data_IF_088423752931
#
_entry.id   IF_088423752931
#
_cell.length_a   1.000
_cell.length_b   1.000
_cell.length_c   1.000
_cell.angle_alpha   90.00
_cell.angle_beta   90.00
_cell.angle_gamma   90.00
#
_symmetry.space_group_name_H-M   'P 1'
#
loop_
_entity.id
_entity.type
_entity.pdbx_description
1 polymer ?
#
# COMPACT_ATOMS: atom_id res chain seq x y z
N UNK A 1 5.60 24.35 82.37
CA UNK A 1 6.04 23.41 81.82
C UNK A 1 8.11 23.58 81.34
N UNK A 2 8.62 22.49 82.05
CA UNK A 2 10.13 22.99 81.38
C UNK A 2 10.43 21.98 80.26
N UNK A 3 11.34 22.99 79.77
CA UNK A 3 11.63 23.37 78.37
C UNK A 3 12.61 21.90 77.96
N UNK A 4 12.73 20.89 79.22
CA UNK A 4 13.40 19.44 78.78
C UNK A 4 12.36 18.37 78.14
N UNK A 5 10.82 18.92 79.05
CA UNK A 5 9.58 17.93 78.54
C UNK A 5 9.00 18.07 77.26
N UNK A 6 9.10 19.71 76.49
CA UNK A 6 8.73 20.23 75.65
C UNK A 6 9.71 19.29 74.13
N UNK A 7 11.14 19.72 74.82
CA UNK A 7 12.13 18.99 73.41
C UNK A 7 11.62 17.59 73.58
N UNK A 8 11.77 16.84 74.78
CA UNK A 8 11.15 14.97 74.48
C UNK A 8 9.84 15.05 73.80
N UNK A 9 9.17 15.75 74.51
CA UNK A 9 7.63 15.15 74.13
C UNK A 9 7.21 15.89 72.49
N UNK A 10 7.57 16.84 72.07
CA UNK A 10 7.28 17.38 71.21
C UNK A 10 8.36 17.76 70.10
N UNK A 11 9.72 17.84 70.39
CA UNK A 11 10.37 18.01 69.17
C UNK A 11 11.02 17.08 68.48
N UNK A 12 11.83 15.97 69.48
CA UNK A 12 11.98 14.71 68.90
C UNK A 12 10.76 14.20 67.65
N UNK A 13 9.62 14.09 68.19
CA UNK A 13 8.61 13.37 66.85
C UNK A 13 8.29 14.28 65.89
N UNK A 14 8.63 15.86 65.72
CA UNK A 14 8.53 16.54 65.17
C UNK A 14 9.39 16.43 63.81
N UNK A 15 11.09 16.27 64.35
CA UNK A 15 11.86 15.94 63.61
C UNK A 15 11.79 14.94 62.87
N UNK A 16 11.04 13.40 63.72
CA UNK A 16 10.83 12.19 62.70
C UNK A 16 9.51 12.78 61.98
N UNK A 17 8.58 13.44 61.94
CA UNK A 17 7.39 13.20 61.09
C UNK A 17 8.17 14.19 59.70
N UNK A 18 9.05 15.31 60.14
CA UNK A 18 9.28 15.80 59.28
C UNK A 18 10.70 15.21 58.07
N UNK A 19 11.79 14.20 58.54
CA UNK A 19 12.21 13.36 58.31
C UNK A 19 11.90 11.94 57.17
N UNK A 20 10.62 11.50 58.42
CA UNK A 20 10.04 10.56 57.28
C UNK A 20 9.02 10.81 55.98
N UNK A 21 8.66 12.51 56.13
CA UNK A 21 7.72 13.23 55.07
C UNK A 21 8.63 13.34 53.81
N UNK A 22 9.84 13.80 54.34
CA UNK A 22 10.99 14.46 53.01
C UNK A 22 11.20 12.74 52.60
N UNK A 23 11.39 11.80 53.18
CA UNK A 23 11.78 10.33 52.79
C UNK A 23 10.57 10.26 51.52
N UNK A 24 9.38 10.35 52.08
CA UNK A 24 8.28 9.79 51.36
C UNK A 24 7.76 10.65 50.08
N UNK A 25 8.72 11.75 50.00
CA UNK A 25 8.41 12.57 48.87
C UNK A 25 9.72 12.31 48.03
N UNK A 26 10.65 11.92 48.82
CA UNK A 26 11.69 11.60 47.57
C UNK A 26 11.31 10.56 46.95
N UNK A 27 10.96 9.30 47.44
CA UNK A 27 10.40 8.06 46.94
C UNK A 27 9.74 8.14 46.03
N UNK A 28 8.58 8.58 46.35
CA UNK A 28 7.43 9.43 45.19
C UNK A 28 8.27 9.85 43.93
N UNK A 29 8.74 10.93 44.34
CA UNK A 29 9.36 11.81 43.05
C UNK A 29 10.73 10.71 42.02
N UNK A 30 11.29 9.67 42.80
CA UNK A 30 12.12 9.38 42.42
C UNK A 30 10.98 7.56 41.51
N UNK A 31 10.27 7.21 42.22
CA UNK A 31 9.16 6.31 41.51
C UNK A 31 8.49 6.79 39.90
N UNK A 32 7.82 8.37 40.26
CA UNK A 32 7.97 9.11 38.79
C UNK A 32 8.93 9.34 37.67
N UNK A 33 10.27 9.65 38.14
CA UNK A 33 10.63 9.85 37.38
C UNK A 33 11.60 8.63 36.48
N UNK A 34 11.62 7.28 37.50
CA UNK A 34 11.30 5.98 36.56
C UNK A 34 10.67 5.27 35.79
N UNK A 35 9.84 5.93 36.43
CA UNK A 35 8.35 5.49 34.87
C UNK A 35 8.35 6.02 33.86
N UNK A 36 8.78 7.90 33.70
CA UNK A 36 9.04 8.59 32.61
C UNK A 36 10.02 8.19 31.73
N UNK A 37 11.08 8.03 32.50
CA UNK A 37 12.67 7.42 31.94
C UNK A 37 12.05 5.74 31.66
N UNK A 38 11.73 5.05 31.67
CA UNK A 38 10.93 3.75 31.26
C UNK A 38 10.37 3.65 30.24
N UNK A 39 9.27 4.71 30.31
CA UNK A 39 8.42 5.19 29.52
C UNK A 39 9.44 5.63 28.07
N UNK A 40 9.89 6.63 27.89
CA UNK A 40 11.37 7.37 27.27
C UNK A 40 12.06 6.32 26.65
N UNK A 41 12.91 5.29 27.14
CA UNK A 41 13.22 3.71 27.07
C UNK A 41 12.73 3.20 25.75
N UNK A 42 11.46 2.56 26.11
CA UNK A 42 10.48 1.85 25.73
C UNK A 42 10.47 2.72 24.26
N UNK A 43 9.95 3.57 24.38
CA UNK A 43 9.94 4.35 22.68
C UNK A 43 11.00 4.62 21.68
N UNK A 44 12.08 4.93 22.18
CA UNK A 44 13.47 4.66 21.86
C UNK A 44 13.87 3.89 21.12
N UNK A 45 13.62 2.39 22.42
CA UNK A 45 14.02 0.68 21.47
C UNK A 45 12.91 0.51 20.68
N UNK A 46 11.33 1.13 20.31
CA UNK A 46 10.79 0.84 19.48
C UNK A 46 11.13 1.64 18.05
N UNK A 47 12.11 3.11 17.84
CA UNK A 47 11.99 3.84 17.21
C UNK A 47 13.50 2.99 16.50
N UNK A 48 14.28 2.32 17.35
CA UNK A 48 15.45 2.14 17.60
C UNK A 48 15.11 0.97 16.30
N UNK A 49 14.39 -0.18 17.17
CA UNK A 49 13.56 -1.35 16.23
C UNK A 49 13.71 -1.15 14.68
N UNK A 50 11.74 0.10 14.57
CA UNK A 50 11.83 0.43 13.88
C UNK A 50 13.04 0.63 12.53
N UNK A 51 14.29 1.61 12.99
CA UNK A 51 15.08 1.93 12.19
C UNK A 51 15.52 1.12 11.50
N UNK A 52 15.91 -0.18 12.68
CA UNK A 52 17.37 -1.28 12.16
C UNK A 52 16.40 -2.03 11.38
N UNK A 53 14.84 -2.77 11.04
CA UNK A 53 14.23 -2.62 10.20
C UNK A 53 14.23 -2.01 8.81
N UNK A 54 13.72 -0.65 8.84
CA UNK A 54 14.10 0.21 7.44
C UNK A 54 15.79 0.10 7.04
N UNK A 55 16.58 -0.06 7.80
CA UNK A 55 17.90 -0.35 7.36
C UNK A 55 18.22 -1.99 6.74
N UNK A 56 17.62 -2.71 7.77
CA UNK A 56 17.63 -4.23 6.91
C UNK A 56 17.22 -4.20 5.91
N UNK A 57 15.66 -3.69 5.64
CA UNK A 57 15.01 -3.39 3.79
C UNK A 57 15.85 -3.06 2.97
N UNK A 58 16.51 -1.41 3.28
CA UNK A 58 16.84 -1.40 2.34
C UNK A 58 18.49 -1.78 2.05
N UNK A 59 18.86 -2.42 2.98
CA UNK A 59 20.64 -3.41 2.31
C UNK A 59 20.22 -4.56 1.69
N UNK A 60 18.64 -5.09 2.08
CA UNK A 60 18.29 -6.38 0.90
C UNK A 60 18.13 -5.96 0.17
N UNK A 61 17.26 -4.80 -0.32
CA UNK A 61 16.86 -4.27 -1.44
C UNK A 61 17.91 -3.90 -2.66
N UNK A 62 18.60 -3.13 -1.69
CA UNK A 62 20.31 -2.77 -2.48
C UNK A 62 20.76 -4.41 -2.96
N UNK A 63 21.05 -4.79 -1.89
CA UNK A 63 21.70 -6.13 -2.44
C UNK A 63 21.11 -6.89 -3.42
N UNK A 64 19.71 -7.32 -3.06
CA UNK A 64 18.42 -7.76 -4.26
C UNK A 64 19.34 -7.07 -5.51
N UNK A 65 19.03 -6.01 -5.79
CA UNK A 65 19.51 -5.07 -7.11
C UNK A 65 20.52 -5.46 -7.45
N UNK A 66 21.31 -5.32 -7.09
CA UNK A 66 23.05 -5.66 -7.36
C UNK A 66 22.99 -7.35 -8.48
N UNK A 67 22.40 -8.19 -7.21
CA UNK A 67 22.44 -9.48 -7.68
C UNK A 67 21.93 -9.64 -9.22
N UNK A 68 20.56 -8.90 -9.41
CA UNK A 68 19.76 -8.68 -10.37
C UNK A 68 20.58 -7.99 -11.90
N UNK A 69 21.32 -7.13 -11.30
CA UNK A 69 22.20 -6.39 -12.74
C UNK A 69 23.24 -7.59 -12.69
N UNK A 70 24.14 -8.36 -11.86
CA UNK A 70 25.12 -9.19 -11.94
C UNK A 70 24.24 -10.43 -13.26
N UNK A 71 23.37 -10.42 -12.82
CA UNK A 71 22.35 -11.65 -13.80
C UNK A 71 22.32 -11.47 -15.17
N UNK A 72 21.71 -10.04 -15.28
CA UNK A 72 21.49 -9.20 -16.45
C UNK A 72 22.98 -9.49 -16.86
N UNK A 73 24.05 -9.01 -16.65
CA UNK A 73 25.01 -8.98 -17.39
C UNK A 73 25.58 -10.56 -17.49
N UNK A 74 25.93 -10.74 -16.79
CA UNK A 74 26.40 -12.50 -17.21
C UNK A 74 25.53 -13.13 -18.39
N UNK A 75 23.69 -13.14 -18.44
CA UNK A 75 22.99 -13.47 -19.48
C UNK A 75 23.58 -12.93 -20.72
N UNK A 76 23.98 -11.61 -20.64
CA UNK A 76 24.24 -11.04 -22.09
C UNK A 76 25.47 -11.52 -22.56
N UNK A 77 26.85 -11.67 -21.39
CA UNK A 77 28.28 -12.37 -21.83
C UNK A 77 28.14 -13.63 -22.47
N UNK A 78 27.56 -14.35 -21.69
CA UNK A 78 26.79 -15.79 -21.79
C UNK A 78 25.87 -15.96 -23.26
N UNK A 79 25.33 -15.20 -23.53
CA UNK A 79 24.86 -15.24 -25.27
C UNK A 79 23.69 -16.15 -25.50
N UNK A 80 23.15 -16.55 -23.74
CA UNK A 80 21.85 -17.69 -23.32
C UNK A 80 20.65 -17.01 -23.15
N UNK A 81 19.75 -17.36 -24.33
CA UNK A 81 18.35 -16.66 -24.12
C UNK A 81 17.71 -17.40 -22.95
N UNK A 82 17.82 -18.35 -22.94
CA UNK A 82 17.22 -19.02 -21.33
C UNK A 82 17.71 -18.45 -20.03
N UNK A 83 18.61 -18.03 -19.94
CA UNK A 83 19.46 -17.01 -19.06
C UNK A 83 18.60 -15.87 -19.01
N UNK A 84 18.85 -14.85 -20.31
CA UNK A 84 18.21 -13.68 -20.63
C UNK A 84 17.04 -13.54 -20.34
N UNK A 85 16.09 -14.80 -20.66
CA UNK A 85 14.47 -14.66 -20.30
C UNK A 85 14.25 -14.85 -18.25
N UNK A 86 15.19 -15.34 -18.20
CA UNK A 86 15.04 -15.60 -16.67
C UNK A 86 15.73 -14.48 -16.14
N UNK A 87 16.24 -13.61 -16.69
CA UNK A 87 16.91 -12.22 -15.90
C UNK A 87 15.77 -11.34 -16.61
N UNK A 88 15.31 -11.20 -17.26
CA UNK A 88 14.01 -10.82 -17.62
C UNK A 88 12.69 -10.57 -16.74
N UNK A 89 12.35 -11.60 -16.33
CA UNK A 89 11.46 -12.26 -15.23
C UNK A 89 11.87 -11.52 -13.90
N UNK A 90 13.29 -11.60 -13.42
CA UNK A 90 13.73 -10.89 -12.32
C UNK A 90 13.62 -9.30 -12.15
N UNK A 91 13.80 -8.76 -13.32
CA UNK A 91 14.02 -7.00 -13.62
C UNK A 91 12.64 -7.30 -13.71
N UNK A 92 11.66 -7.53 -14.65
CA UNK A 92 10.22 -6.92 -14.50
C UNK A 92 9.68 -6.82 -12.93
N UNK A 93 9.95 -7.89 -12.13
CA UNK A 93 9.43 -7.88 -10.57
C UNK A 93 9.80 -6.86 -9.80
N UNK A 94 10.96 -6.02 -10.25
CA UNK A 94 11.60 -5.12 -9.23
C UNK A 94 10.94 -3.96 -9.37
N UNK A 95 11.19 -3.14 -7.89
CA UNK A 95 10.48 -2.05 -7.42
C UNK A 95 11.01 -0.44 -7.79
N UNK A 96 12.92 -0.57 -8.39
CA UNK A 96 13.17 0.50 -8.75
C UNK A 96 12.89 0.54 -10.28
N UNK A 97 12.50 1.83 -10.62
CA UNK A 97 11.91 2.15 -11.30
C UNK A 97 13.25 3.02 -12.85
N UNK A 98 14.17 3.04 -12.11
CA UNK A 98 15.31 3.78 -12.75
C UNK A 98 16.34 2.47 -13.14
N UNK A 99 16.64 2.19 -12.21
CA UNK A 99 17.37 0.94 -12.21
C UNK A 99 16.71 0.09 -13.22
N UNK A 100 15.56 -0.29 -13.19
CA UNK A 100 14.61 -1.46 -13.93
C UNK A 100 14.17 -0.68 -15.40
N UNK A 101 13.79 0.39 -15.38
CA UNK A 101 14.10 0.73 -17.19
C UNK A 101 15.55 0.82 -17.74
N UNK A 102 16.30 1.05 -17.00
CA UNK A 102 17.66 0.83 -17.61
C UNK A 102 17.90 -0.96 -17.90
N UNK A 103 18.04 -1.65 -16.97
CA UNK A 103 18.03 -3.40 -17.59
C UNK A 103 17.39 -3.69 -18.28
N UNK A 104 15.77 -3.25 -18.35
CA UNK A 104 15.33 -3.68 -19.54
C UNK A 104 15.76 -2.86 -21.29
N UNK A 105 15.90 -1.76 -20.84
CA UNK A 105 16.55 -1.11 -22.37
C UNK A 105 18.00 -2.13 -22.71
N UNK A 106 18.82 -2.16 -21.81
CA UNK A 106 20.21 -3.12 -22.00
C UNK A 106 19.98 -4.54 -22.42
N UNK A 107 18.86 -5.25 -21.73
CA UNK A 107 18.48 -6.57 -22.56
C UNK A 107 17.75 -6.11 -23.77
N UNK A 108 16.84 -5.35 -24.35
CA UNK A 108 16.54 -5.11 -25.38
C UNK A 108 17.54 -4.50 -26.50
N UNK A 109 18.81 -4.21 -25.91
CA UNK A 109 19.66 -3.96 -27.26
C UNK A 109 20.93 -5.07 -27.72
N UNK A 110 20.76 -5.72 -26.55
CA UNK A 110 21.85 -6.59 -26.25
C UNK A 110 21.19 -8.17 -26.26
N UNK A 111 20.15 -8.32 -26.23
CA UNK A 111 19.58 -9.69 -25.99
C UNK A 111 18.83 -10.73 -27.14
N UNK A 112 18.57 -11.62 -27.02
CA UNK A 112 17.93 -12.84 -28.63
C UNK A 112 17.02 -11.77 -28.98
N UNK A 113 16.39 -12.43 -30.30
CA UNK A 113 15.69 -11.52 -30.64
C UNK A 113 14.29 -12.08 -29.87
N UNK A 114 14.13 -12.63 -29.50
CA UNK A 114 12.87 -13.21 -28.81
C UNK A 114 12.46 -12.11 -27.36
N UNK A 115 13.62 -12.35 -26.65
CA UNK A 115 14.19 -11.61 -25.33
C UNK A 115 13.91 -10.10 -26.22
N UNK A 116 14.37 -9.44 -26.79
CA UNK A 116 14.26 -8.12 -27.00
C UNK A 116 12.63 -7.95 -27.55
N UNK A 117 11.79 -8.64 -28.35
CA UNK A 117 10.77 -8.70 -28.96
C UNK A 117 9.76 -8.19 -26.83
N UNK A 118 9.90 -9.42 -26.57
CA UNK A 118 8.93 -8.90 -25.78
C UNK A 118 9.33 -7.91 -24.48
N UNK A 119 10.63 -7.86 -24.09
CA UNK A 119 10.81 -6.62 -23.25
C UNK A 119 10.44 -5.14 -24.44
N UNK A 120 10.35 -5.19 -25.75
CA UNK A 120 9.57 -4.41 -26.53
C UNK A 120 8.18 -4.13 -26.19
N UNK A 121 7.22 -4.94 -26.10
CA UNK A 121 6.08 -5.15 -25.62
C UNK A 121 5.78 -4.42 -24.52
N UNK A 122 6.67 -4.94 -23.37
CA UNK A 122 6.71 -4.87 -22.18
C UNK A 122 6.92 -2.93 -21.67
N UNK A 123 7.66 -2.34 -22.55
CA UNK A 123 8.11 -1.07 -22.38
C UNK A 123 6.66 -0.48 -22.92
N UNK A 124 6.22 -0.66 -23.94
CA UNK A 124 5.42 -0.10 -24.16
C UNK A 124 4.06 -0.38 -23.79
N UNK A 125 3.31 -1.11 -22.97
CA UNK A 125 2.30 -1.43 -21.91
C UNK A 125 2.44 -0.42 -20.78
N UNK A 126 4.03 -0.35 -20.18
CA UNK A 126 4.21 0.30 -19.37
C UNK A 126 4.38 2.20 -19.72
N UNK A 127 4.53 2.36 -21.00
CA UNK A 127 4.27 4.02 -21.08
C UNK A 127 3.10 3.88 -21.42
N UNK A 128 2.47 3.09 -22.04
CA UNK A 128 0.82 3.91 -22.45
C UNK A 128 0.44 3.33 -20.86
N UNK A 129 0.16 3.04 -19.87
CA UNK A 129 0.10 2.92 -18.60
C UNK A 129 0.41 4.16 -17.72
N UNK A 130 1.70 4.61 -17.87
CA UNK A 130 2.22 5.77 -17.45
C UNK A 130 1.24 6.95 -18.27
N UNK A 131 1.35 7.15 -19.41
CA UNK A 131 0.57 8.28 -19.94
C UNK A 131 -0.56 7.99 -19.75
N UNK A 132 -1.62 7.08 -19.82
CA UNK A 132 -3.42 7.18 -19.56
C UNK A 132 -3.43 7.75 -17.44
N UNK A 133 -2.25 7.34 -16.56
CA UNK A 133 -2.01 7.74 -15.13
C UNK A 133 -1.69 9.10 -15.93
N UNK A 134 -1.31 9.46 -16.33
CA UNK A 134 -0.68 11.10 -16.47
C UNK A 134 -1.78 12.25 -17.26
N UNK A 135 -2.22 11.64 -18.20
CA UNK A 135 -3.36 12.53 -19.17
C UNK A 135 -4.85 12.57 -19.00
N UNK A 136 -5.22 11.40 -18.37
CA UNK A 136 -6.60 11.01 -17.66
C UNK A 136 -7.20 12.32 -16.76
N UNK A 137 -7.81 13.73 -16.57
CA UNK A 137 -8.54 14.26 -16.77
C UNK A 137 -10.01 14.29 -17.71
N UNK A 138 -10.10 13.00 -18.40
CA UNK A 138 -11.47 13.27 -19.76
C UNK A 138 -12.14 11.87 -19.55
N UNK A 139 -11.86 10.79 -19.05
CA UNK A 139 -12.48 9.59 -18.93
C UNK A 139 -13.53 9.52 -18.11
N UNK A 140 -14.63 10.59 -18.16
CA UNK A 140 -16.10 10.70 -17.51
C UNK A 140 -16.71 9.78 -18.38
N UNK A 141 -17.24 8.69 -17.56
CA UNK A 141 -18.16 8.06 -17.99
C UNK A 141 -19.33 8.79 -17.75
N UNK A 142 -20.19 9.50 -19.36
CA UNK A 142 -21.19 10.05 -18.82
C UNK A 142 -22.33 9.44 -18.70
N UNK A 143 -22.90 10.43 -17.66
CA UNK A 143 -24.39 9.53 -17.03
C UNK A 143 -25.57 9.22 -18.35
N UNK A 144 -26.05 7.70 -17.97
CA UNK A 144 -26.77 7.14 -19.16
C UNK A 144 -28.35 8.15 -18.53
N UNK A 145 -29.21 8.18 -19.63
CA UNK A 145 -30.21 8.31 -19.07
C UNK A 145 -31.23 8.02 -17.86
N UNK A 146 -31.29 8.31 -16.84
CA UNK A 146 -32.66 8.46 -15.70
C UNK A 146 -33.03 7.09 -15.41
N UNK A 147 -32.22 6.02 -14.81
CA UNK A 147 -33.30 5.40 -13.89
C UNK A 147 -32.54 6.05 -12.36
N UNK A 148 -34.20 6.10 -11.71
CA UNK A 148 -34.07 6.65 -10.32
C UNK A 148 -33.33 5.40 -9.66
N UNK A 149 -32.11 4.88 -9.42
CA UNK A 149 -31.11 4.17 -8.61
C UNK A 149 -31.15 4.25 -7.24
N UNK A 150 -31.52 4.16 -6.37
CA UNK A 150 -31.50 4.67 -4.79
C UNK A 150 -29.73 4.33 -4.96
N UNK A 151 -29.54 5.41 -4.45
CA UNK A 151 -27.73 4.93 -3.89
C UNK A 151 -27.74 4.02 -2.65
N UNK A 152 -26.55 3.21 -2.98
CA UNK A 152 -26.43 1.90 -1.75
C UNK A 152 -25.29 2.69 -0.68
N UNK A 153 -25.24 3.93 -0.86
CA UNK A 153 -24.15 4.50 -0.02
C UNK A 153 -23.63 6.29 -0.71
N UNK A 154 -23.42 6.89 0.24
CA UNK A 154 -23.12 8.37 -0.28
C UNK A 154 -22.08 8.53 -0.80
N UNK A 155 -21.66 8.05 -1.86
CA UNK A 155 -20.23 7.89 -2.66
C UNK A 155 -19.45 9.51 -2.46
N UNK A 156 -20.08 10.58 -2.50
CA UNK A 156 -19.36 12.13 -2.35
C UNK A 156 -18.76 12.47 -3.43
N UNK A 157 -17.82 13.05 -2.97
CA UNK A 157 -16.39 13.32 -4.34
C UNK A 157 -15.21 12.30 -4.04
N UNK A 158 -15.25 11.44 -4.09
CA UNK A 158 -14.50 9.95 -4.17
C UNK A 158 -13.87 9.78 -5.05
N UNK A 159 -12.39 9.98 -5.11
CA UNK A 159 -11.68 8.95 -6.79
C UNK A 159 -11.92 7.80 -6.79
N UNK A 160 -12.53 6.74 -7.58
CA UNK A 160 -12.20 5.71 -8.04
C UNK A 160 -11.11 5.33 -9.37
N UNK A 161 -10.03 4.46 -8.82
CA UNK A 161 -9.79 3.28 -10.19
C UNK A 161 -9.69 1.99 -10.14
N UNK A 162 -10.59 1.61 -11.40
CA UNK A 162 -10.86 0.05 -11.91
C UNK A 162 -10.27 -0.62 -12.53
N UNK A 163 -9.39 -1.11 -11.52
CA UNK A 163 -8.29 -1.67 -12.74
C UNK A 163 -9.02 -3.34 -13.24
N UNK A 164 -8.61 -3.68 -14.31
CA UNK A 164 -8.71 -4.49 -15.23
C UNK A 164 -7.46 -5.33 -15.27
N UNK A 165 -7.02 -6.37 -15.43
CA UNK A 165 -6.08 -7.24 -15.67
C UNK A 165 -6.33 -7.70 -17.45
N UNK A 166 -4.94 -7.49 -17.88
CA UNK A 166 -4.80 -7.81 -19.23
C UNK A 166 -5.08 -9.29 -19.47
N UNK A 167 -4.42 -10.09 -18.40
CA UNK A 167 -4.16 -11.87 -18.45
C UNK A 167 -5.51 -12.02 -18.23
N UNK A 168 -7.16 -11.39 -17.74
CA UNK A 168 -8.28 -11.69 -17.59
C UNK A 168 -9.25 -11.29 -18.72
N UNK A 169 -8.74 -10.48 -19.83
CA UNK A 169 -9.22 -10.41 -20.99
C UNK A 169 -10.36 -9.61 -20.60
N UNK A 170 -11.18 -9.66 -22.36
CA UNK A 170 -12.35 -8.78 -21.84
C UNK A 170 -13.57 -9.62 -21.30
N UNK A 171 -13.47 -10.34 -20.21
CA UNK A 171 -14.50 -10.53 -19.18
C UNK A 171 -14.30 -9.51 -18.38
N UNK A 172 -13.00 -9.38 -17.75
CA UNK A 172 -12.58 -8.47 -16.57
C UNK A 172 -12.81 -7.07 -16.45
N UNK A 173 -12.56 -6.09 -17.93
CA UNK A 173 -12.60 -5.32 -18.56
C UNK A 173 -14.03 -4.84 -18.25
N UNK A 174 -15.59 -5.62 -18.91
CA UNK A 174 -16.49 -5.40 -18.93
C UNK A 174 -17.04 -5.98 -17.26
N UNK A 175 -16.52 -6.47 -16.27
CA UNK A 175 -16.94 -6.27 -15.08
C UNK A 175 -16.43 -4.58 -14.60
N UNK A 176 -15.37 -4.40 -14.96
CA UNK A 176 -14.80 -3.23 -14.28
C UNK A 176 -15.55 -1.76 -14.96
N UNK A 177 -16.30 -2.26 -16.23
CA UNK A 177 -17.31 -0.77 -16.89
C UNK A 177 -18.61 -1.11 -16.01
N UNK A 178 -18.99 -2.61 -15.80
CA UNK A 178 -20.07 -2.51 -14.96
C UNK A 178 -20.17 -1.71 -13.37
N UNK A 179 -18.65 -2.13 -12.83
CA UNK A 179 -18.84 -1.20 -11.13
C UNK A 179 -18.67 -0.02 -11.53
N UNK A 180 -18.31 0.58 -12.41
CA UNK A 180 -17.85 2.14 -12.76
C UNK A 180 -19.30 2.93 -13.23
N UNK A 181 -19.85 2.23 -13.86
CA UNK A 181 -21.16 2.40 -14.66
C UNK A 181 -21.86 2.15 -13.19
N UNK A 182 -22.29 1.90 -12.79
CA UNK A 182 -22.97 1.74 -11.60
C UNK A 182 -22.66 2.62 -10.03
N UNK A 183 -21.22 3.03 -10.18
CA UNK A 183 -20.83 3.89 -9.49
C UNK A 183 -21.63 5.52 -9.29
N UNK A 184 -21.28 5.77 -10.98
CA UNK A 184 -22.26 6.79 -11.36
C UNK A 184 -23.94 6.88 -11.19
N UNK A 185 -23.91 5.83 -11.62
CA UNK A 185 -25.78 5.80 -11.65
C UNK A 185 -26.43 5.75 -10.28
N UNK A 186 -25.38 5.81 -9.28
CA UNK A 186 -25.82 6.01 -7.50
C UNK A 186 -24.98 7.15 -7.44
N UNK A 187 -24.34 7.93 -8.57
CA UNK A 187 -24.36 9.76 -7.93
C UNK A 187 -22.97 9.49 -7.64
N UNK A 188 -22.12 8.86 -7.83
CA UNK A 188 -20.53 9.49 -7.32
C UNK A 188 -20.10 10.49 -7.92
N UNK A 189 -19.78 11.25 -7.45
CA UNK A 189 -19.36 12.97 -8.03
C UNK A 189 -17.86 13.16 -8.28
N UNK A 190 -16.90 12.23 -7.59
CA UNK A 190 -15.45 11.94 -7.80
C UNK A 190 -15.02 11.28 -8.81
N UNK A 191 -13.88 11.45 -9.56
CA UNK A 191 -13.36 10.76 -10.39
C UNK A 191 -13.68 9.32 -10.42
N UNK A 192 -13.97 8.80 -11.50
CA UNK A 192 -14.19 7.10 -12.09
C UNK A 192 -13.46 6.96 -13.09
N UNK A 193 -12.61 6.06 -13.05
CA UNK A 193 -11.81 5.83 -14.24
C UNK A 193 -11.15 3.89 -14.40
N UNK A 194 -12.04 3.47 -15.72
CA UNK A 194 -11.49 2.18 -15.60
C UNK A 194 -9.99 2.28 -16.51
N UNK A 195 -9.37 1.27 -16.07
CA UNK A 195 -7.82 1.39 -16.60
C UNK A 195 -7.44 -0.19 -16.53
N UNK A 196 -6.62 -0.34 -17.65
CA UNK A 196 -5.90 -2.09 -17.87
C UNK A 196 -4.54 -1.92 -16.87
N UNK A 197 -4.65 -2.94 -16.28
CA UNK A 197 -3.60 -3.27 -15.37
C UNK A 197 -2.38 -4.50 -16.40
N UNK A 198 -1.49 -3.66 -17.30
CA UNK A 198 -0.93 -4.46 -17.52
C UNK A 198 0.00 -6.18 -17.06
N UNK A 199 0.21 -6.77 -17.20
CA UNK A 199 1.47 -7.85 -16.29
C UNK A 199 2.59 -7.70 -15.87
N UNK A 200 3.08 -6.56 -16.72
CA UNK A 200 4.11 -5.89 -16.39
C UNK A 200 3.90 -5.41 -15.33
N UNK A 201 2.86 -4.55 -15.13
CA UNK A 201 2.80 -3.45 -14.46
C UNK A 201 2.19 -4.87 -12.80
N UNK A 202 1.03 -5.75 -13.14
CA UNK A 202 1.21 -6.21 -11.83
C UNK A 202 2.20 -7.06 -11.23
N UNK A 203 2.72 -7.58 -12.04
CA UNK A 203 4.20 -8.41 -11.63
C UNK A 203 4.78 -7.56 -10.73
N UNK A 204 4.80 -6.08 -10.32
CA UNK A 204 5.63 -5.41 -9.43
C UNK A 204 5.41 -5.87 -8.00
N UNK A 205 6.88 -5.51 -7.07
CA UNK A 205 5.85 -5.41 -5.93
C UNK A 205 5.44 -4.70 -5.68
N UNK A 206 4.00 -4.48 -4.89
CA UNK A 206 3.21 -3.74 -4.50
C UNK A 206 2.18 -3.55 -4.93
N UNK A 207 1.60 -4.14 -6.62
CA UNK A 207 0.68 -4.58 -7.33
C UNK A 207 0.18 -6.14 -7.11
N UNK A 208 1.14 -6.98 -7.54
CA UNK A 208 0.45 -8.38 -7.02
C UNK A 208 -0.73 -9.15 -6.84
N UNK A 209 -1.47 -8.51 -8.17
CA UNK A 209 -2.99 -9.12 -7.46
C UNK A 209 -3.73 -10.52 -8.71
N UNK A 210 -4.14 -11.20 -7.46
CA UNK A 210 -4.81 -11.98 -8.36
C UNK A 210 -6.48 -12.26 -7.86
N UNK A 211 -7.27 -12.27 -8.23
CA UNK A 211 -8.73 -11.95 -8.32
C UNK A 211 -9.29 -10.62 -8.15
N UNK A 212 -10.35 -10.42 -6.91
CA UNK A 212 -11.46 -9.38 -7.02
C UNK A 212 -10.44 -8.62 -5.60
N UNK A 213 -10.07 -7.52 -5.46
CA UNK A 213 -9.34 -6.83 -4.55
C UNK A 213 -9.66 -4.94 -4.70
N UNK A 214 -9.76 -4.80 -3.24
CA UNK A 214 -9.68 -3.43 -3.48
C UNK A 214 -8.41 -2.63 -2.10
N UNK A 215 -8.06 -1.92 -2.57
CA UNK A 215 -7.13 -1.03 -1.84
C UNK A 215 -7.80 0.40 -1.60
N UNK A 216 -7.00 0.31 -0.15
CA UNK A 216 -7.17 1.82 0.71
C UNK A 216 -6.34 2.36 1.22
N UNK A 217 -6.04 3.16 1.82
CA UNK A 217 -5.16 3.63 3.09
C UNK A 217 -5.71 3.43 4.28
N UNK A 218 -4.98 3.53 5.43
CA UNK A 218 -5.30 3.30 6.99
C UNK A 218 -6.04 4.20 7.36
N UNK A 219 -7.05 4.85 7.16
CA UNK A 219 -8.14 5.71 7.82
C UNK A 219 -9.86 4.97 7.51
N UNK A 220 -10.07 5.63 8.64
CA UNK A 220 -11.56 5.21 8.87
C UNK A 220 -12.49 5.41 7.93
N UNK A 221 -12.16 6.46 6.89
CA UNK A 221 -13.54 7.24 6.22
C UNK A 221 -13.55 6.20 4.25
N UNK A 222 -11.90 5.24 4.37
CA UNK A 222 -11.64 4.99 3.31
C UNK A 222 -11.76 3.44 3.47
N UNK A 223 -11.68 2.70 5.22
CA UNK A 223 -12.55 1.83 5.09
C UNK A 223 -14.10 1.29 5.15
N UNK A 224 -14.57 2.83 5.25
CA UNK A 224 -16.37 2.79 5.16
C UNK A 224 -16.17 2.37 3.71
N UNK A 225 -15.78 3.64 2.78
CA UNK A 225 -15.98 3.48 1.21
C UNK A 225 -15.49 2.37 0.92
N UNK A 226 -14.69 1.95 1.05
CA UNK A 226 -14.13 0.89 0.46
C UNK A 226 -14.83 -0.54 0.47
N UNK A 227 -15.51 -0.64 2.02
CA UNK A 227 -16.67 -1.47 2.46
C UNK A 227 -17.65 -1.47 1.40
N UNK A 228 -18.17 0.13 1.04
CA UNK A 228 -19.10 0.20 0.24
C UNK A 228 -18.69 -0.27 -1.07
N UNK A 229 -17.58 0.09 -1.54
CA UNK A 229 -17.09 -0.43 -2.82
C UNK A 229 -17.52 -1.82 -2.78
N UNK A 230 -16.86 -2.46 -2.40
CA UNK A 230 -17.06 -4.10 -2.21
C UNK A 230 -18.63 -4.05 -2.43
N UNK A 231 -19.15 -4.34 -1.02
CA UNK A 231 -20.65 -4.38 -1.50
C UNK A 231 -21.45 -3.85 -2.98
N UNK A 232 -21.38 -2.57 -3.32
CA UNK A 232 -21.38 -2.68 -4.46
C UNK A 232 -21.26 -3.56 -5.19
N UNK A 233 -19.77 -3.53 -6.05
CA UNK A 233 -19.54 -4.42 -6.70
C UNK A 233 -19.66 -5.88 -6.71
N UNK A 234 -19.71 -6.68 -6.02
CA UNK A 234 -20.42 -8.05 -5.44
C UNK A 234 -21.71 -8.26 -6.16
N UNK A 235 -22.80 -7.03 -5.70
CA UNK A 235 -23.89 -6.84 -6.15
C UNK A 235 -24.29 -6.46 -7.33
N UNK A 236 -23.46 -6.08 -7.42
CA UNK A 236 -23.16 -5.85 -9.87
C UNK A 236 -22.95 -6.78 -10.30
N UNK A 237 -22.01 -7.52 -9.96
CA UNK A 237 -21.58 -8.23 -10.40
C UNK A 237 -22.34 -9.81 -10.63
N UNK A 238 -23.05 -10.10 -9.03
CA UNK A 238 -23.99 -11.00 -8.65
C UNK A 238 -25.28 -10.87 -9.72
N UNK A 239 -25.93 -9.49 -9.90
CA UNK A 239 -27.34 -9.43 -10.49
C UNK A 239 -26.49 -9.85 -12.39
N UNK A 240 -25.85 -10.08 -12.57
CA UNK A 240 -25.25 -10.26 -13.62
C UNK A 240 -24.56 -11.96 -14.16
N UNK A 241 -24.67 -12.46 -12.78
CA UNK A 241 -24.72 -14.25 -12.69
C UNK A 241 -23.03 -14.15 -12.71
N UNK A 242 -22.37 -13.31 -11.84
CA UNK A 242 -21.24 -13.60 -11.76
C UNK A 242 -21.02 -13.47 -10.14
N UNK A 243 -20.58 -14.83 -9.16
CA UNK A 243 -20.22 -14.26 -8.14
C UNK A 243 -18.84 -14.21 -8.00
N UNK A 244 -18.67 -13.33 -7.72
CA UNK A 244 -17.37 -12.85 -6.79
C UNK A 244 -17.00 -12.39 -5.76
N UNK A 245 -16.34 -12.26 -4.70
CA UNK A 245 -15.53 -11.79 -3.34
C UNK A 245 -14.38 -11.15 -3.36
N UNK A 246 -14.67 -9.73 -3.42
CA UNK A 246 -13.83 -8.68 -3.35
C UNK A 246 -13.04 -8.82 -1.81
N UNK A 247 -11.78 -8.76 -1.81
CA UNK A 247 -10.63 -8.86 -1.04
C UNK A 247 -10.75 -7.27 -0.52
N UNK A 248 -10.38 -6.49 0.52
CA UNK A 248 -10.00 -5.59 0.94
C UNK A 248 -8.93 -5.39 1.59
N UNK A 249 -7.83 -4.65 1.27
CA UNK A 249 -6.60 -4.31 1.89
C UNK A 249 -6.15 -3.07 2.07
N UNK A 250 -5.27 -2.57 2.70
CA UNK A 250 -4.65 -1.18 3.26
C UNK A 250 -3.24 -1.46 2.00
N UNK A 251 -3.44 -0.14 0.87
CA UNK A 251 -2.48 0.25 0.59
C UNK A 251 -0.94 0.71 1.42
N UNK A 252 0.18 0.55 1.22
CA UNK A 252 1.53 1.57 1.26
C UNK A 252 1.84 3.03 1.26
N UNK A 253 1.09 2.58 -0.19
CA UNK A 253 0.81 4.48 -0.55
C UNK A 253 -0.47 5.48 -0.08
N UNK A 254 0.06 6.63 0.19
CA UNK A 254 -0.59 7.47 1.04
C UNK A 254 -1.64 8.42 -0.04
N UNK A 255 -2.53 7.92 -0.43
CA UNK A 255 -3.70 8.69 -1.45
C UNK A 255 -4.95 8.78 -1.25
N UNK A 256 -5.12 10.03 -0.01
CA UNK A 256 -5.92 10.44 0.24
C UNK A 256 -7.37 10.63 -0.22
N UNK A 257 -8.46 10.88 0.22
CA UNK A 257 -9.66 10.68 -0.89
C UNK A 257 -10.13 9.43 -1.55
N UNK A 258 -8.88 8.40 -2.19
CA UNK A 258 -9.01 7.35 -2.88
C UNK A 258 -8.89 6.27 -2.93
N UNK A 259 -9.64 5.23 -3.93
CA UNK A 259 -9.99 4.00 -3.32
C UNK A 259 -9.56 3.22 -4.81
N UNK A 260 -9.00 2.33 -4.91
CA UNK A 260 -8.35 1.41 -6.34
C UNK A 260 -9.16 0.00 -6.00
N UNK A 261 -10.14 -0.36 -6.89
CA UNK A 261 -10.69 -1.20 -7.05
C UNK A 261 -9.59 -2.57 -8.45
N UNK A 262 -9.68 -3.88 -8.23
CA UNK A 262 -9.13 -4.73 -8.96
C UNK A 262 -9.60 -5.60 -9.34
N UNK A 263 -9.79 -6.16 -10.83
CA UNK A 263 -10.74 -6.88 -11.56
C UNK A 263 -9.77 -8.13 -12.24
N UNK A 264 -8.97 -8.92 -11.41
CA UNK A 264 -8.37 -9.79 -11.84
C UNK A 264 -8.58 -11.04 -11.96
N UNK A 265 -9.80 -12.02 -12.17
CA UNK A 265 -10.25 -13.19 -12.05
C UNK A 265 -9.15 -13.98 -12.94
N UNK A 266 -8.62 -15.01 -12.37
CA UNK A 266 -7.36 -16.25 -12.81
C UNK A 266 -8.45 -16.61 -14.35
N UNK A 267 -7.67 -16.57 -15.32
CA UNK A 267 -9.03 -17.09 -16.75
C UNK A 267 -8.81 -18.67 -16.13
N UNK A 268 -9.95 -19.13 -16.10
CA UNK A 268 -10.31 -20.44 -16.35
C UNK A 268 -10.07 -20.87 -17.70
#
# INVERSE_FOLDING_TARGET
>A
MKIGDFISKVGIPLISVLTASMVAWLNYSVNERDQKIQAELSAINAQVTLNKEERDERESNQDFNLKIYEIVTQSLEEQNAKKQEAAQAFVVVMVDEPLRSSLLNVLKQGGAPEVKKNIGEILQAEEKFKYETTLETNSVVTPGPDKTIKPSFQWNDWDFDIFWCTESGIAAMKQANLIGEQLLAEGSKGRIRIRELPESINAKAGYQISGYGIRRNNNKAESDVANALKNLAERVLGSNDIKTIFSVSVSNQNTPWYVSSFVCPVAG
#
